data_IF_854093746987
#
_entry.id   IF_854093746987
#
_cell.length_a   1.000
_cell.length_b   1.000
_cell.length_c   1.000
_cell.angle_alpha   90.00
_cell.angle_beta   90.00
_cell.angle_gamma   90.00
#
_symmetry.space_group_name_H-M   'P 1'
#
loop_
_entity.id
_entity.type
_entity.pdbx_description
1 polymer ?
#
# COMPACT_ATOMS: atom_id res chain seq x y z
N UNK A 1 -11.21 7.11 5.22
CA UNK A 1 -12.20 8.44 5.48
C UNK A 1 -13.21 7.53 4.45
N UNK A 2 -14.20 6.98 5.47
CA UNK A 2 -15.60 6.83 4.41
C UNK A 2 -16.26 8.07 3.83
N UNK A 3 -15.68 8.42 2.44
CA UNK A 3 -16.81 9.20 1.63
C UNK A 3 -18.79 9.07 1.41
N UNK A 4 -19.08 9.85 2.36
CA UNK A 4 -20.39 8.84 1.93
C UNK A 4 -20.48 9.87 0.84
N UNK A 5 -20.80 9.59 -0.36
CA UNK A 5 -21.72 10.43 -1.42
C UNK A 5 -22.25 11.38 -0.79
N UNK A 6 -22.38 12.61 -1.19
CA UNK A 6 -23.36 13.59 -1.27
C UNK A 6 -24.66 13.38 -1.40
N UNK A 7 -24.55 13.20 -2.27
CA UNK A 7 -26.36 12.63 -3.33
C UNK A 7 -26.82 11.62 -1.92
N UNK A 8 -26.22 10.25 -1.32
CA UNK A 8 -26.96 9.92 -0.35
C UNK A 8 -27.16 10.47 1.18
N UNK A 9 -25.99 11.52 1.02
CA UNK A 9 -26.08 12.35 2.67
C UNK A 9 -27.64 13.15 2.67
N UNK A 10 -27.58 13.55 1.46
CA UNK A 10 -29.03 14.59 0.95
C UNK A 10 -30.01 13.84 0.78
N UNK A 11 -30.10 12.46 0.98
CA UNK A 11 -31.53 11.49 0.72
C UNK A 11 -31.83 10.97 2.05
N UNK A 12 -30.76 11.22 3.24
CA UNK A 12 -30.84 10.50 4.19
C UNK A 12 -31.14 11.37 5.21
N UNK A 13 -30.80 12.88 4.97
CA UNK A 13 -31.30 13.84 5.63
C UNK A 13 -32.85 14.41 5.05
N UNK A 14 -33.50 13.93 4.06
CA UNK A 14 -34.48 14.56 3.60
C UNK A 14 -35.17 13.45 4.23
N UNK A 15 -35.15 11.90 4.03
CA UNK A 15 -35.75 10.65 5.19
C UNK A 15 -35.80 11.26 6.14
N UNK A 16 -34.75 11.75 6.93
CA UNK A 16 -35.15 11.83 8.49
C UNK A 16 -36.04 13.50 8.54
N UNK A 17 -36.10 13.99 7.80
CA UNK A 17 -36.73 15.15 7.81
C UNK A 17 -38.41 14.97 7.67
N UNK A 18 -38.69 14.10 6.45
CA UNK A 18 -40.07 13.54 6.76
C UNK A 18 -40.69 12.44 7.70
N UNK A 19 -39.62 11.65 8.51
CA UNK A 19 -39.94 11.49 9.78
C UNK A 19 -40.16 12.07 10.78
N UNK A 20 -39.71 12.96 11.07
CA UNK A 20 -39.74 14.42 11.43
C UNK A 20 -41.13 14.80 11.58
N UNK A 21 -41.55 15.26 10.47
CA UNK A 21 -42.73 15.91 10.18
C UNK A 21 -44.13 14.61 10.36
N UNK A 22 -43.52 13.45 10.39
CA UNK A 22 -44.89 12.20 10.89
C UNK A 22 -44.39 12.31 12.65
N UNK A 23 -43.56 12.25 13.08
CA UNK A 23 -43.07 12.58 14.69
C UNK A 23 -43.96 13.78 15.31
N UNK A 24 -43.84 14.64 14.72
CA UNK A 24 -44.51 16.15 15.60
C UNK A 24 -45.79 15.96 14.95
N UNK A 25 -46.55 15.45 13.86
CA UNK A 25 -48.24 14.79 14.17
C UNK A 25 -48.29 14.21 15.19
N UNK A 26 -47.36 13.05 15.35
CA UNK A 26 -48.06 12.50 16.50
C UNK A 26 -47.90 12.73 17.97
N UNK A 27 -47.24 13.77 18.42
CA UNK A 27 -47.21 14.71 19.53
C UNK A 27 -46.16 14.25 20.25
N UNK A 28 -44.76 13.48 19.21
CA UNK A 28 -44.24 12.82 19.98
C UNK A 28 -42.74 14.08 20.01
N UNK A 29 -42.08 14.10 20.55
CA UNK A 29 -40.20 14.92 20.65
C UNK A 29 -39.53 14.34 19.56
N UNK A 30 -39.40 15.25 18.40
CA UNK A 30 -38.80 15.82 17.38
C UNK A 30 -37.05 14.71 17.76
N UNK A 31 -37.00 13.40 16.56
CA UNK A 31 -35.44 13.03 16.91
C UNK A 31 -34.76 13.83 16.25
N UNK A 32 -33.61 14.04 16.86
CA UNK A 32 -32.02 14.58 15.97
C UNK A 32 -31.77 14.61 15.26
N UNK A 33 -31.62 15.16 14.70
CA UNK A 33 -31.33 14.59 12.90
C UNK A 33 -29.95 13.96 12.70
N UNK A 34 -28.97 14.86 13.72
CA UNK A 34 -27.43 13.78 13.71
C UNK A 34 -27.45 12.96 14.16
N UNK A 35 -28.32 12.21 15.48
CA UNK A 35 -28.35 11.05 16.44
C UNK A 35 -29.32 10.22 15.39
N UNK A 36 -29.96 10.37 14.33
CA UNK A 36 -30.76 9.91 13.17
C UNK A 36 -29.22 8.92 11.97
N UNK A 37 -29.20 10.02 11.72
CA UNK A 37 -28.13 9.48 10.82
C UNK A 37 -26.97 9.22 10.87
N UNK A 38 -26.56 9.25 12.58
CA UNK A 38 -25.69 8.90 12.66
C UNK A 38 -26.15 7.17 12.94
N UNK A 39 -27.14 6.73 13.96
CA UNK A 39 -28.01 5.31 13.81
C UNK A 39 -28.06 4.31 12.28
N UNK A 40 -28.51 5.59 11.36
CA UNK A 40 -28.55 4.70 10.69
C UNK A 40 -27.16 4.68 9.63
N UNK A 41 -26.20 5.51 10.16
CA UNK A 41 -24.56 5.07 9.70
C UNK A 41 -24.08 4.14 10.07
N UNK A 42 -24.57 3.72 11.59
CA UNK A 42 -23.94 2.24 12.05
C UNK A 42 -24.57 1.48 11.84
N UNK A 43 -25.85 1.43 11.58
CA UNK A 43 -26.57 0.62 10.87
C UNK A 43 -25.92 -0.29 9.39
N UNK A 44 -25.07 0.39 8.60
CA UNK A 44 -24.43 0.01 7.33
C UNK A 44 -23.27 -0.20 7.49
N UNK A 45 -22.49 0.25 8.51
CA UNK A 45 -20.95 0.01 8.83
C UNK A 45 -20.63 -1.26 9.48
N UNK A 46 -20.03 -2.39 9.06
CA UNK A 46 -19.11 -3.46 9.89
C UNK A 46 -18.49 -3.25 10.73
N UNK A 47 -18.21 -3.08 11.99
CA UNK A 47 -17.46 -3.04 12.79
C UNK A 47 -16.32 -4.59 12.92
N UNK A 48 -15.40 -4.09 12.65
CA UNK A 48 -14.02 -5.01 12.47
C UNK A 48 -12.57 -4.68 13.63
N UNK A 49 -12.33 -6.17 13.42
CA UNK A 49 -11.06 -5.92 14.40
C UNK A 49 -9.52 -5.73 13.44
N UNK A 50 -8.61 -5.24 13.65
CA UNK A 50 -7.05 -5.11 13.51
C UNK A 50 -6.31 -6.07 14.38
N UNK A 51 -5.71 -6.91 14.39
CA UNK A 51 -4.12 -7.19 14.89
C UNK A 51 -3.48 -7.50 14.14
N UNK A 52 -1.49 -6.81 15.01
CA UNK A 52 -0.02 -6.75 14.07
C UNK A 52 0.21 -7.21 14.70
N UNK A 53 1.11 -8.03 14.94
CA UNK A 53 2.40 -8.37 15.39
C UNK A 53 3.78 -8.73 14.53
N UNK A 54 4.97 -9.06 14.87
CA UNK A 54 5.94 -8.97 14.36
C UNK A 54 6.90 -9.42 14.93
N UNK A 55 8.39 -9.60 14.73
CA UNK A 55 9.46 -9.27 15.12
C UNK A 55 10.55 -8.72 13.87
N UNK A 56 11.45 -7.75 14.50
CA UNK A 56 12.45 -6.68 13.93
C UNK A 56 13.61 -6.90 14.61
N UNK A 57 14.25 -7.57 13.38
CA UNK A 57 16.31 -7.23 13.96
C UNK A 57 16.59 -6.43 13.12
N UNK A 58 18.05 -5.74 13.57
CA UNK A 58 18.63 -4.63 12.94
C UNK A 58 20.20 -5.13 13.60
N UNK A 59 20.98 -5.23 12.54
CA UNK A 59 22.24 -5.24 12.52
C UNK A 59 23.03 -3.65 11.79
N UNK A 60 23.85 -3.17 12.58
CA UNK A 60 24.23 -1.85 12.21
C UNK A 60 25.92 -2.32 12.11
N UNK A 61 26.57 -1.69 11.23
CA UNK A 61 28.16 -1.23 11.33
C UNK A 61 28.55 -0.05 11.38
N UNK A 62 28.83 0.80 12.24
CA UNK A 62 29.58 2.08 11.99
C UNK A 62 31.10 2.83 11.68
N UNK A 63 32.04 1.31 11.36
CA UNK A 63 33.11 2.22 12.02
C UNK A 63 33.76 1.32 10.63
N UNK A 64 35.17 1.71 10.16
CA UNK A 64 35.82 0.45 8.86
C UNK A 64 35.30 1.42 7.63
N UNK A 65 35.96 0.72 6.53
CA UNK A 65 35.70 1.44 5.11
C UNK A 65 34.82 0.60 4.68
N UNK A 66 34.12 -0.64 5.31
CA UNK A 66 32.63 -0.81 4.92
C UNK A 66 31.78 -0.19 6.42
N UNK A 67 30.64 0.41 6.11
CA UNK A 67 29.92 0.65 6.94
C UNK A 67 28.42 0.13 6.64
N UNK A 68 27.39 0.49 7.05
CA UNK A 68 26.30 0.40 7.64
C UNK A 68 24.69 -0.86 7.68
N UNK A 69 23.89 -0.92 7.21
CA UNK A 69 23.23 -2.08 8.08
C UNK A 69 21.91 -2.57 7.54
N UNK A 70 21.87 -3.37 8.02
CA UNK A 70 20.74 -4.64 7.59
C UNK A 70 19.67 -4.67 8.35
N UNK A 71 18.44 -4.42 8.40
CA UNK A 71 17.22 -4.55 8.90
C UNK A 71 16.12 -5.76 8.00
N UNK A 72 15.75 -6.28 8.81
CA UNK A 72 14.83 -7.96 8.67
C UNK A 72 13.28 -7.94 9.54
N UNK A 73 12.59 -7.35 9.28
CA UNK A 73 10.82 -7.35 9.60
C UNK A 73 10.66 -8.44 9.45
N UNK A 74 9.79 -9.65 9.94
CA UNK A 74 8.95 -10.50 10.13
C UNK A 74 7.63 -9.83 10.76
N UNK A 75 6.04 -10.09 10.07
CA UNK A 75 5.71 -9.38 10.25
C UNK A 75 4.12 -9.58 10.04
N UNK A 76 3.00 -10.13 10.60
CA UNK A 76 1.65 -10.62 10.07
C UNK A 76 0.52 -9.53 10.69
N UNK A 77 -0.33 -8.83 9.78
CA UNK A 77 -1.18 -7.94 9.66
C UNK A 77 -2.43 -9.27 9.62
N UNK A 78 -3.25 -8.85 10.06
CA UNK A 78 -4.64 -9.38 9.63
C UNK A 78 -6.31 -8.30 10.43
N UNK A 79 -7.37 -8.55 9.74
CA UNK A 79 -8.52 -7.73 10.03
C UNK A 79 -9.47 -9.00 9.80
N UNK A 80 -11.00 -8.83 10.78
CA UNK A 80 -11.73 -9.59 10.71
C UNK A 80 -12.73 -8.39 10.58
N UNK A 81 -13.54 -8.85 10.09
CA UNK A 81 -15.00 -8.18 10.10
C UNK A 81 -16.28 -9.26 9.93
N UNK A 82 -16.71 -9.31 11.19
CA UNK A 82 -17.48 -10.16 11.40
C UNK A 82 -19.27 -9.47 11.04
N UNK A 83 -20.31 -10.52 10.73
CA UNK A 83 -21.82 -9.71 10.38
C UNK A 83 -22.08 -9.20 11.38
N UNK A 84 -23.36 -8.28 11.86
CA UNK A 84 -23.77 -7.66 12.69
C UNK A 84 -24.67 -8.59 13.35
N UNK A 85 -25.16 -9.41 12.69
CA UNK A 85 -26.35 -10.68 12.95
C UNK A 85 -25.71 -11.81 12.65
N UNK A 86 -26.09 -12.95 13.55
CA UNK A 86 -26.13 -14.56 12.57
C UNK A 86 -26.18 -14.65 11.11
N UNK A 87 -27.21 -14.23 10.81
CA UNK A 87 -27.37 -14.11 9.41
C UNK A 87 -26.64 -13.91 8.72
N UNK A 88 -26.07 -12.37 8.71
CA UNK A 88 -25.07 -11.73 7.81
C UNK A 88 -23.93 -12.35 8.03
N UNK A 89 -22.72 -12.61 6.81
CA UNK A 89 -21.87 -13.79 6.81
C UNK A 89 -20.79 -12.79 7.34
N UNK A 90 -20.88 -11.36 7.43
CA UNK A 90 -19.80 -10.54 7.11
C UNK A 90 -18.45 -10.52 6.01
N UNK A 91 -17.56 -10.12 6.10
CA UNK A 91 -16.07 -10.30 5.28
C UNK A 91 -16.09 -11.51 5.54
N UNK A 92 -15.06 -12.62 4.50
CA UNK A 92 -14.94 -13.77 4.17
C UNK A 92 -15.68 -14.62 5.49
N UNK A 93 -16.82 -14.65 5.23
CA UNK A 93 -17.44 -15.99 6.46
C UNK A 93 -17.54 -14.96 8.28
N UNK A 94 -16.65 -13.96 8.29
CA UNK A 94 -16.12 -13.40 9.85
C UNK A 94 -14.99 -13.96 10.34
N UNK A 95 -14.36 -14.62 9.07
CA UNK A 95 -12.96 -14.84 9.40
C UNK A 95 -12.06 -14.21 9.44
N UNK A 96 -11.12 -14.51 10.19
CA UNK A 96 -9.41 -13.43 9.71
C UNK A 96 -8.77 -13.35 8.85
N UNK A 97 -8.45 -12.68 7.97
CA UNK A 97 -8.19 -12.28 6.55
C UNK A 97 -6.72 -11.40 6.86
N UNK A 98 -6.12 -11.46 5.70
CA UNK A 98 -4.61 -10.54 5.73
C UNK A 98 -5.21 -8.87 5.65
N UNK A 99 -4.83 -8.28 6.33
CA UNK A 99 -4.91 -7.05 6.20
C UNK A 99 -4.36 -6.14 4.69
N UNK A 100 -4.45 -5.41 4.15
CA UNK A 100 -3.72 -4.68 2.80
C UNK A 100 -2.63 -4.34 3.11
N UNK A 101 -2.31 -4.04 4.44
CA UNK A 101 -0.91 -3.80 4.92
C UNK A 101 -0.04 -4.77 5.43
N UNK A 102 -0.17 -6.04 5.25
CA UNK A 102 0.25 -7.00 5.86
C UNK A 102 1.50 -7.78 4.56
N UNK A 103 2.87 -7.26 5.26
CA UNK A 103 3.89 -7.85 4.50
C UNK A 103 4.76 -8.57 5.57
N UNK A 104 4.91 -9.28 5.09
CA UNK A 104 5.48 -10.90 5.92
C UNK A 104 6.46 -10.96 5.96
N UNK A 105 7.70 -10.61 5.26
CA UNK A 105 8.90 -10.57 5.29
C UNK A 105 9.01 -8.90 4.46
N UNK A 106 10.17 -8.44 4.95
CA UNK A 106 10.78 -6.92 4.84
C UNK A 106 12.31 -6.93 4.99
N UNK A 107 13.23 -7.01 3.99
CA UNK A 107 14.51 -6.81 4.17
C UNK A 107 14.75 -5.26 3.79
N UNK A 108 15.70 -4.93 4.46
CA UNK A 108 16.44 -3.57 3.84
C UNK A 108 18.23 -3.98 4.21
N UNK A 109 18.70 -3.54 2.88
CA UNK A 109 20.20 -3.52 3.15
C UNK A 109 20.63 -2.50 2.59
N UNK A 110 21.84 -1.43 3.72
CA UNK A 110 22.01 -0.20 3.13
C UNK A 110 23.58 -0.69 3.75
N UNK A 111 24.51 -0.45 2.70
CA UNK A 111 26.04 -0.32 2.71
C UNK A 111 26.66 0.97 2.07
N UNK A 112 27.29 1.41 2.71
CA UNK A 112 28.45 2.44 2.08
C UNK A 112 30.16 1.85 2.09
N UNK A 113 31.04 1.84 0.94
CA UNK A 113 32.33 1.19 1.20
C UNK A 113 33.16 2.26 1.01
N UNK A 114 33.90 3.35 1.77
CA UNK A 114 35.30 4.36 1.07
C UNK A 114 36.17 3.17 1.01
N UNK A 115 36.42 3.37 -0.25
CA UNK A 115 37.63 3.08 -1.25
C UNK A 115 38.68 3.72 -0.68
N UNK A 116 38.81 4.94 -1.02
CA UNK A 116 39.61 5.55 -0.61
C UNK A 116 38.94 7.44 -0.47
N UNK A 117 40.20 8.51 -0.33
CA UNK A 117 39.91 9.83 0.06
C UNK A 117 38.41 10.14 -0.49
N UNK A 118 38.94 9.68 -1.86
CA UNK A 118 37.86 10.54 -3.26
C UNK A 118 36.54 9.86 -3.56
N UNK A 119 36.32 7.90 -3.70
CA UNK A 119 35.55 7.23 -4.32
C UNK A 119 34.90 7.09 -2.68
N UNK A 120 33.77 6.81 -2.82
CA UNK A 120 32.51 6.39 -1.65
C UNK A 120 31.79 5.36 -2.82
N UNK A 121 31.35 4.40 -2.66
CA UNK A 121 30.71 3.68 -3.21
C UNK A 121 29.11 3.33 -2.12
N UNK A 122 27.89 3.21 -2.56
CA UNK A 122 26.92 2.87 -1.47
C UNK A 122 25.91 1.49 -2.75
N UNK A 123 25.55 1.18 -1.62
CA UNK A 123 24.84 -0.12 -2.28
C UNK A 123 23.20 0.20 -1.44
N UNK A 124 21.70 0.14 -2.05
CA UNK A 124 21.17 -0.59 -1.26
C UNK A 124 20.12 -1.50 -1.75
N UNK A 125 19.60 -2.63 -0.75
CA UNK A 125 18.81 -3.26 -1.33
C UNK A 125 17.27 -3.53 -1.03
N UNK A 126 16.62 -3.76 -1.51
CA UNK A 126 15.31 -3.99 -0.62
C UNK A 126 14.42 -4.86 -0.96
N UNK A 127 13.83 -5.47 -0.12
CA UNK A 127 13.07 -6.71 -0.38
C UNK A 127 11.66 -6.67 0.52
N UNK A 128 10.42 -6.43 -0.03
CA UNK A 128 9.15 -6.82 0.68
C UNK A 128 8.54 -7.74 0.12
N UNK A 129 7.57 -8.74 0.83
CA UNK A 129 6.58 -10.32 0.30
C UNK A 129 5.27 -9.04 0.40
N UNK A 130 5.10 -9.71 -1.42
CA UNK A 130 3.61 -8.65 -2.23
C UNK A 130 2.53 -8.18 -1.03
N UNK A 131 2.24 -7.61 -1.12
CA UNK A 131 0.80 -6.57 -0.81
C UNK A 131 -0.62 -7.93 -0.58
N UNK A 132 -1.33 -8.23 0.31
CA UNK A 132 -2.78 -8.98 -0.18
C UNK A 132 -3.53 -8.04 -0.85
N UNK A 133 -4.24 -8.77 -2.06
CA UNK A 133 -4.70 -8.17 -3.14
C UNK A 133 -6.19 -9.44 -3.44
N UNK A 134 -7.50 -8.77 -3.70
CA UNK A 134 -8.22 -9.74 -4.48
C UNK A 134 -8.32 -10.23 -6.01
N UNK A 135 -8.29 -11.01 -6.05
CA UNK A 135 -8.50 -11.33 -7.87
C UNK A 135 -9.90 -11.75 -8.03
N UNK A 136 -10.27 -11.78 -9.24
CA UNK A 136 -11.36 -12.39 -10.10
C UNK A 136 -10.81 -13.84 -10.22
N UNK A 137 -12.19 -14.67 -9.87
CA UNK A 137 -11.85 -15.94 -9.51
C UNK A 137 -12.79 -16.53 -10.94
N UNK A 138 -13.77 -15.60 -11.70
CA UNK A 138 -14.28 -16.22 -11.91
C UNK A 138 -15.22 -15.27 -13.14
N UNK A 139 -16.04 -14.83 -14.00
CA UNK A 139 -17.09 -13.80 -14.51
C UNK A 139 -18.54 -14.76 -15.40
N UNK A 140 -19.75 -14.06 -14.88
CA UNK A 140 -20.48 -13.99 -15.47
C UNK A 140 -21.33 -13.36 -16.40
N UNK A 141 -22.18 -13.46 -17.01
CA UNK A 141 -22.69 -12.31 -18.05
C UNK A 141 -24.09 -11.85 -17.10
N UNK A 142 -24.59 -10.44 -17.16
CA UNK A 142 -25.73 -10.46 -16.74
C UNK A 142 -26.20 -9.21 -17.39
N UNK A 143 -27.37 -9.11 -18.11
CA UNK A 143 -28.05 -8.03 -19.12
C UNK A 143 -26.92 -7.88 -20.24
N UNK A 144 -26.02 -8.48 -20.90
CA UNK A 144 -25.05 -8.46 -21.75
C UNK A 144 -23.54 -7.75 -21.08
N UNK A 145 -23.77 -7.36 -19.97
CA UNK A 145 -22.04 -6.97 -19.23
C UNK A 145 -21.79 -8.05 -18.95
N UNK A 146 -20.44 -8.10 -18.92
CA UNK A 146 -19.78 -8.98 -17.95
C UNK A 146 -19.26 -9.15 -16.84
N UNK A 147 -19.58 -9.08 -15.66
CA UNK A 147 -19.41 -9.15 -14.46
C UNK A 147 -18.50 -9.86 -13.68
N UNK A 148 -17.37 -9.16 -13.24
CA UNK A 148 -16.21 -10.17 -12.43
C UNK A 148 -16.87 -10.93 -11.37
N UNK A 149 -16.69 -12.08 -10.54
CA UNK A 149 -16.89 -12.72 -9.95
C UNK A 149 -15.69 -12.85 -9.14
N UNK A 150 -15.23 -12.33 -7.85
CA UNK A 150 -14.20 -12.44 -7.09
C UNK A 150 -14.34 -13.50 -5.78
N UNK A 151 -13.13 -14.14 -5.38
CA UNK A 151 -13.39 -15.20 -4.29
C UNK A 151 -13.04 -14.25 -2.99
N UNK A 152 -12.29 -15.17 -1.78
CA UNK A 152 -12.30 -13.93 -0.56
C UNK A 152 -11.52 -12.90 -0.96
N UNK A 153 -11.67 -12.13 0.25
CA UNK A 153 -10.73 -10.61 0.03
C UNK A 153 -9.76 -11.37 0.38
N UNK A 154 -8.42 -10.31 -0.04
CA UNK A 154 -7.09 -10.45 0.20
C UNK A 154 -6.62 -11.58 0.50
N UNK A 155 -7.01 -12.77 -0.47
CA UNK A 155 -6.59 -14.01 -0.47
C UNK A 155 -4.73 -14.47 -1.45
N UNK A 156 -5.47 -13.62 -2.28
CA UNK A 156 -4.37 -13.38 -3.11
C UNK A 156 -2.83 -12.67 -2.77
N UNK A 157 -1.67 -12.56 -3.37
CA UNK A 157 -0.68 -11.76 -3.40
C UNK A 157 0.03 -11.11 -4.12
N UNK A 158 0.49 -9.90 -4.11
CA UNK A 158 1.30 -9.00 -5.42
C UNK A 158 2.68 -9.91 -5.54
N UNK A 159 3.64 -10.37 -6.83
CA UNK A 159 4.81 -10.50 -6.65
C UNK A 159 5.49 -10.00 -5.47
N UNK A 160 6.32 -10.46 -5.18
CA UNK A 160 7.61 -10.06 -4.09
C UNK A 160 8.20 -9.08 -5.03
N UNK A 161 8.54 -7.68 -4.13
CA UNK A 161 9.03 -6.77 -4.76
C UNK A 161 10.72 -6.47 -4.37
N UNK A 162 11.79 -6.57 -4.88
CA UNK A 162 13.12 -5.99 -4.72
C UNK A 162 13.54 -5.33 -5.74
N UNK A 163 14.81 -4.50 -5.30
CA UNK A 163 15.55 -4.00 -6.10
C UNK A 163 16.62 -3.53 -5.17
N UNK A 164 17.98 -3.34 -6.53
CA UNK A 164 19.20 -2.94 -5.89
C UNK A 164 19.74 -1.98 -6.45
N UNK A 165 20.19 -0.74 -5.61
CA UNK A 165 20.61 0.31 -6.31
C UNK A 165 21.97 0.60 -5.81
N UNK A 166 22.84 1.07 -6.60
CA UNK A 166 24.34 1.67 -6.72
C UNK A 166 24.50 2.77 -7.00
N UNK A 167 25.77 3.16 -6.13
CA UNK A 167 26.36 4.64 -6.26
C UNK A 167 27.53 4.61 -5.97
N UNK A 168 28.14 5.29 -6.64
CA UNK A 168 29.14 6.08 -6.74
C UNK A 168 29.50 7.99 -6.57
N UNK A 169 30.46 8.06 -5.30
CA UNK A 169 30.64 9.40 -4.90
C UNK A 169 31.32 9.86 -5.16
N UNK A 170 31.93 10.91 -6.26
CA UNK A 170 33.37 11.07 -6.58
C UNK A 170 33.66 12.57 -5.73
N UNK A 171 34.57 12.36 -4.67
CA UNK A 171 35.24 13.87 -4.16
C UNK A 171 36.58 14.44 -4.73
N UNK A 172 36.45 15.80 -5.57
CA UNK A 172 37.54 15.98 -6.47
C UNK A 172 38.52 16.94 -5.48
N UNK A 173 39.98 16.57 -5.83
CA UNK A 173 41.07 17.00 -4.86
C UNK A 173 41.26 18.65 -4.54
N UNK A 174 40.57 19.51 -5.29
CA UNK A 174 40.14 20.65 -5.24
C UNK A 174 39.35 21.45 -4.55
N UNK A 175 38.65 20.75 -3.06
CA UNK A 175 37.31 20.34 -2.46
C UNK A 175 38.33 20.87 -1.23
N UNK A 176 39.67 20.33 -1.09
CA UNK A 176 40.40 20.42 0.27
C UNK A 176 41.09 21.54 0.50
N UNK A 177 41.19 23.00 -0.24
CA UNK A 177 41.53 24.04 -0.29
C UNK A 177 40.67 24.93 -0.65
N UNK A 178 39.42 24.70 -1.05
CA UNK A 178 38.50 25.90 -0.92
C UNK A 178 37.27 25.87 -0.26
N UNK A 179 36.54 26.62 0.46
CA UNK A 179 35.73 27.28 1.04
C UNK A 179 34.44 26.57 0.76
N UNK A 180 34.42 25.98 -0.26
CA UNK A 180 33.19 25.08 -0.80
C UNK A 180 33.97 23.72 -1.56
N UNK A 181 32.75 22.65 -0.87
CA UNK A 181 33.15 21.27 -1.14
C UNK A 181 32.09 20.77 -2.28
N UNK A 182 32.50 20.26 -2.96
CA UNK A 182 31.73 19.58 -3.98
C UNK A 182 32.09 18.68 -4.08
N UNK A 183 31.15 17.54 -4.90
CA UNK A 183 30.87 16.24 -5.01
C UNK A 183 29.83 15.17 -6.03
N UNK A 184 30.57 14.81 -6.72
CA UNK A 184 29.48 13.92 -8.05
C UNK A 184 29.51 12.80 -7.34
N UNK A 185 27.97 12.76 -7.90
CA UNK A 185 27.03 11.30 -7.21
C UNK A 185 26.52 10.66 -8.79
N UNK A 186 26.83 9.29 -8.87
CA UNK A 186 26.60 8.70 -10.27
C UNK A 186 25.63 7.61 -9.32
N UNK A 187 24.02 7.48 -10.01
CA UNK A 187 23.99 6.44 -9.32
C UNK A 187 22.44 5.43 -9.99
N UNK A 188 22.39 4.27 -9.80
CA UNK A 188 21.13 3.34 -10.50
C UNK A 188 20.61 2.98 -9.36
N UNK A 189 19.35 3.38 -10.09
CA UNK A 189 18.35 2.50 -9.37
C UNK A 189 17.90 0.88 -10.02
N UNK A 190 17.66 0.41 -9.07
CA UNK A 190 16.71 -0.73 -9.92
C UNK A 190 18.35 -1.41 -10.68
N UNK A 191 19.04 -1.56 -10.35
CA UNK A 191 19.98 -2.04 -11.28
C UNK A 191 20.06 -3.22 -12.29
N UNK A 192 19.48 -4.28 -11.93
CA UNK A 192 18.88 -5.71 -12.44
C UNK A 192 17.67 -5.06 -13.43
N UNK A 193 17.31 -4.16 -13.47
CA UNK A 193 16.00 -3.81 -14.59
C UNK A 193 14.85 -4.88 -14.06
N UNK A 194 14.85 -4.90 -12.57
CA UNK A 194 13.55 -6.20 -12.18
C UNK A 194 11.98 -5.38 -12.73
N UNK A 195 11.12 -5.79 -12.73
CA UNK A 195 9.47 -4.96 -13.49
C UNK A 195 8.62 -5.47 -12.25
N UNK A 196 8.69 -4.86 -10.99
CA UNK A 196 8.42 -4.82 -10.08
C UNK A 196 6.80 -3.86 -10.13
N UNK A 197 5.86 -5.20 -9.68
CA UNK A 197 4.67 -5.03 -10.15
C UNK A 197 4.34 -3.91 -8.87
N UNK A 198 3.27 -2.86 -9.82
CA UNK A 198 2.76 -1.63 -9.18
C UNK A 198 1.39 -1.74 -8.68
N UNK A 199 0.45 -2.78 -9.63
CA UNK A 199 -0.86 -3.50 -9.98
C UNK A 199 -0.73 -4.62 -10.14
N UNK A 200 -1.78 -5.26 -10.80
CA UNK A 200 -2.02 -5.92 -11.38
C UNK A 200 -3.80 -6.06 -11.25
N UNK A 201 -3.86 -5.99 -12.61
CA UNK A 201 -5.62 -5.59 -13.54
C UNK A 201 -5.87 -6.78 -14.81
N UNK A 202 -6.93 -6.90 -14.51
CA UNK A 202 -7.97 -7.25 -15.19
C UNK A 202 -8.41 -7.05 -16.32
N UNK A 203 -8.23 -6.55 -17.33
CA UNK A 203 -8.97 -6.62 -18.81
C UNK A 203 -9.21 -7.51 -19.50
N UNK A 204 -10.61 -7.72 -20.25
CA UNK A 204 -10.97 -8.52 -21.17
C UNK A 204 -10.37 -7.77 -22.32
N UNK A 205 -9.97 -8.92 -23.12
CA UNK A 205 -8.99 -9.27 -24.35
C UNK A 205 -10.25 -8.88 -25.49
N UNK A 206 -9.77 -8.18 -26.62
CA UNK A 206 -10.92 -7.79 -27.54
C UNK A 206 -11.18 -8.86 -28.23
N UNK A 207 -10.04 -9.21 -28.73
CA UNK A 207 -9.84 -10.47 -29.69
C UNK A 207 -10.29 -11.99 -29.19
N UNK A 208 -9.95 -12.20 -27.82
CA UNK A 208 -10.14 -13.46 -27.65
C UNK A 208 -11.27 -13.63 -26.66
N UNK A 209 -11.99 -12.48 -26.38
CA UNK A 209 -12.96 -12.55 -25.22
C UNK A 209 -12.81 -13.03 -23.52
N UNK A 210 -11.30 -13.36 -23.22
CA UNK A 210 -11.33 -13.77 -21.78
C UNK A 210 -9.89 -13.04 -21.27
N UNK A 211 -10.30 -12.59 -19.84
CA UNK A 211 -9.74 -11.90 -19.26
C UNK A 211 -8.70 -12.03 -19.19
N UNK A 212 -7.71 -10.86 -19.03
CA UNK A 212 -6.31 -11.07 -18.99
C UNK A 212 -5.50 -10.37 -17.80
N UNK A 213 -4.85 -11.20 -17.06
CA UNK A 213 -3.84 -10.51 -15.83
C UNK A 213 -2.69 -9.48 -16.76
N UNK A 214 -2.84 -8.15 -16.64
CA UNK A 214 -1.67 -6.87 -16.82
C UNK A 214 -1.19 -6.28 -15.61
N UNK A 215 -0.07 -6.82 -15.86
CA UNK A 215 0.73 -6.25 -14.86
C UNK A 215 1.34 -4.94 -15.03
N UNK A 216 0.97 -4.06 -14.30
CA UNK A 216 1.56 -2.69 -14.45
C UNK A 216 2.82 -2.10 -13.42
N UNK A 217 3.93 -2.14 -14.16
CA UNK A 217 5.48 -1.74 -13.60
C UNK A 217 5.73 0.05 -14.07
N UNK A 218 6.19 0.48 -12.72
CA UNK A 218 6.09 1.96 -12.85
C UNK A 218 7.89 2.19 -13.39
N UNK A 219 9.02 1.56 -12.60
CA UNK A 219 10.04 2.07 -12.97
C UNK A 219 10.71 0.82 -13.04
N UNK A 220 11.77 0.93 -14.41
CA UNK A 220 12.90 0.08 -14.82
C UNK A 220 13.91 0.27 -14.21
N UNK A 221 15.01 0.08 -14.67
CA UNK A 221 16.61 0.63 -14.23
C UNK A 221 16.46 2.24 -14.67
N UNK A 222 17.16 3.03 -14.13
CA UNK A 222 17.35 4.84 -13.57
C UNK A 222 18.40 5.12 -13.51
N UNK A 223 19.65 5.52 -14.64
CA UNK A 223 20.24 6.23 -14.05
C UNK A 223 20.58 7.62 -13.84
N UNK A 224 21.13 7.84 -12.54
CA UNK A 224 21.12 9.49 -12.46
C UNK A 224 22.79 10.22 -12.09
N UNK A 225 22.17 11.47 -12.15
CA UNK A 225 24.16 11.86 -11.63
C UNK A 225 23.66 13.09 -10.92
N UNK A 226 24.42 13.55 -10.35
CA UNK A 226 23.73 14.80 -9.26
C UNK A 226 25.08 15.30 -8.85
N UNK A 227 25.00 16.48 -8.62
CA UNK A 227 26.14 17.52 -8.01
C UNK A 227 26.03 18.32 -7.02
N UNK A 228 26.27 17.62 -5.67
CA UNK A 228 26.33 18.29 -4.70
C UNK A 228 27.19 19.18 -3.78
N UNK A 229 27.10 20.86 -3.96
CA UNK A 229 27.92 21.41 -3.20
C UNK A 229 27.69 21.86 -1.55
N UNK A 230 28.89 22.53 -0.98
CA UNK A 230 28.49 23.02 0.14
C UNK A 230 29.45 23.83 0.32
N UNK A 231 28.89 25.04 0.86
CA UNK A 231 30.09 26.73 1.21
C UNK A 231 29.99 26.47 2.71
#
# INVERSE_FOLDING_TARGET
>A
SFLIDREKYDELTLAVSELNKIYLKTNKKPIDNSKCIRLAIEQIILNGQLRSYGLELMVKKNEGRLNGWISYTLSKSEQQTPGRTTIESGINNGKWYNSVYDKLHNIAITSSYNLNKKWVFGANFALQTGQPVTYPTGQYEYLGITVPSYGLRNENRLPTYHHLDISATLTTKKNYERNWKGEWVFSIYNLYNRKNAASINFKQNADSGYNEAVKTSIFGIVPAVSYNFKF
#
